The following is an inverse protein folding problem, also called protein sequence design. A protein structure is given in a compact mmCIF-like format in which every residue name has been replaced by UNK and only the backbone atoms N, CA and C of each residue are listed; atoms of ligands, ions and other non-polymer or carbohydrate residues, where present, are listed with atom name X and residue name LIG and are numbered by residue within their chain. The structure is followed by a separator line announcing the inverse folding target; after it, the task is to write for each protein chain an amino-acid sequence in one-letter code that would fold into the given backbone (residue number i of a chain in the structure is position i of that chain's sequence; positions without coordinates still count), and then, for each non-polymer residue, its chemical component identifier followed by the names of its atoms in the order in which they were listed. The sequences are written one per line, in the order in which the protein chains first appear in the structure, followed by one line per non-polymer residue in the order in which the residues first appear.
data_IF_164006455994
#
_entry.id   IF_164006455994
#
_cell.length_a   1.000
_cell.length_b   1.000
_cell.length_c   1.000
_cell.angle_alpha   90.00
_cell.angle_beta   90.00
_cell.angle_gamma   90.00
#
_symmetry.space_group_name_H-M   'P 1'
#
loop_
_entity.id
_entity.type
_entity.pdbx_description
1 polymer ?
#
# COMPACT_ATOMS: atom_id res chain seq x y z
N UNK A 1 14.15 24.45 6.57
CA UNK A 1 12.49 24.33 6.66
C UNK A 1 12.25 22.36 7.41
N UNK A 2 11.03 22.67 8.18
CA UNK A 2 10.82 21.67 8.51
C UNK A 2 9.27 21.19 7.78
N UNK A 3 9.40 20.42 7.25
CA UNK A 3 8.13 19.74 6.15
C UNK A 3 7.25 18.98 7.80
N UNK A 4 6.33 19.71 8.05
CA UNK A 4 5.04 19.43 8.97
C UNK A 4 3.97 18.53 8.26
N UNK A 5 4.25 16.54 8.12
CA UNK A 5 3.87 15.90 7.08
C UNK A 5 2.16 15.73 8.23
N UNK A 6 1.00 16.18 7.91
CA UNK A 6 0.23 16.00 8.65
C UNK A 6 -0.63 14.28 8.52
N UNK A 7 -0.30 14.03 9.39
CA UNK A 7 -1.37 12.01 9.58
C UNK A 7 -2.35 12.38 8.83
N UNK A 8 -2.47 12.29 7.72
CA UNK A 8 -4.07 12.17 7.58
C UNK A 8 -4.76 10.51 7.99
N UNK A 9 -5.96 11.29 8.63
CA UNK A 9 -7.26 9.97 8.81
C UNK A 9 -7.13 9.66 7.54
N UNK A 10 -7.55 8.45 7.30
CA UNK A 10 -7.73 7.85 6.14
C UNK A 10 -9.73 7.84 6.20
N UNK A 11 -9.98 8.24 5.16
CA UNK A 11 -11.68 8.17 4.95
C UNK A 11 -12.00 6.73 5.37
N UNK A 12 -12.06 5.75 6.29
CA UNK A 12 -12.11 4.16 6.56
C UNK A 12 -13.80 4.45 6.01
N UNK A 13 -15.05 5.43 6.44
CA UNK A 13 -16.17 5.53 6.23
C UNK A 13 -16.55 5.66 4.47
N UNK A 14 -15.79 6.04 3.75
CA UNK A 14 -15.63 5.58 2.44
C UNK A 14 -14.87 4.57 2.04
N UNK A 15 -14.06 4.38 2.20
CA UNK A 15 -12.69 3.64 2.14
C UNK A 15 -12.77 2.43 2.00
N UNK A 16 -12.87 2.44 3.78
CA UNK A 16 -12.64 1.29 4.07
C UNK A 16 -13.30 -0.37 3.72
N UNK A 17 -14.19 0.16 3.02
CA UNK A 17 -15.45 -1.19 2.28
C UNK A 17 -14.47 -1.43 1.00
N UNK A 18 -13.98 -1.08 0.49
CA UNK A 18 -13.26 -1.27 -0.75
C UNK A 18 -12.12 -2.45 -0.42
N UNK A 19 -11.93 -3.94 -0.86
CA UNK A 19 -10.78 -4.52 -1.56
C UNK A 19 -9.98 -4.10 -2.23
N UNK A 20 -9.37 -2.57 -2.05
CA UNK A 20 -8.74 -2.21 -3.16
C UNK A 20 -7.20 -1.13 -2.22
N UNK A 21 -6.89 -2.12 -1.17
CA UNK A 21 -5.30 -1.95 -0.49
C UNK A 21 -4.52 -2.36 -0.99
N UNK A 22 -3.32 -1.51 -1.08
CA UNK A 22 -1.71 -2.44 -1.32
C UNK A 22 -0.88 -1.59 -0.37
N UNK A 23 0.41 -2.45 0.27
CA UNK A 23 0.98 -1.57 0.55
C UNK A 23 1.94 -1.24 -0.61
N UNK A 24 3.22 -0.41 -0.27
CA UNK A 24 4.08 -0.44 -1.14
C UNK A 24 5.52 0.05 -0.83
N UNK A 25 6.50 -0.33 -1.46
CA UNK A 25 7.86 -0.23 -0.98
C UNK A 25 8.93 0.60 -2.73
N UNK A 26 9.50 1.38 -2.13
CA UNK A 26 10.86 1.50 -2.91
C UNK A 26 11.77 0.31 -3.52
N UNK A 27 12.01 0.76 -4.56
CA UNK A 27 12.78 -0.10 -5.61
C UNK A 27 13.75 0.69 -6.34
N UNK A 28 15.07 0.21 -6.61
CA UNK A 28 15.74 0.91 -7.72
C UNK A 28 15.69 0.06 -9.13
N UNK A 29 15.11 0.91 -10.53
CA UNK A 29 14.90 0.12 -11.58
C UNK A 29 15.28 0.96 -12.74
N UNK A 30 16.57 0.35 -13.42
CA UNK A 30 17.40 1.48 -14.24
C UNK A 30 17.75 2.07 -13.76
N UNK A 31 18.79 2.71 -12.49
CA UNK A 31 18.98 3.64 -11.84
C UNK A 31 18.00 4.45 -11.17
N UNK A 32 17.03 4.26 -11.02
CA UNK A 32 15.70 5.10 -10.58
C UNK A 32 15.23 4.55 -9.11
N UNK A 33 14.60 5.25 -8.63
CA UNK A 33 13.91 5.07 -7.86
C UNK A 33 12.52 4.93 -7.99
N UNK A 34 11.67 3.81 -7.63
CA UNK A 34 10.17 3.36 -8.39
C UNK A 34 9.61 2.65 -6.78
N UNK A 35 8.02 3.42 -6.73
CA UNK A 35 7.08 3.14 -5.74
C UNK A 35 6.40 1.24 -6.43
N UNK A 36 6.93 0.38 -6.05
CA UNK A 36 5.98 -1.01 -6.19
C UNK A 36 5.24 -1.28 -5.24
N UNK A 37 3.71 -1.17 -6.12
CA UNK A 37 2.90 -2.11 -4.91
C UNK A 37 3.12 -3.67 -4.63
N UNK A 38 2.45 -3.88 -3.28
CA UNK A 38 3.07 -4.54 -2.16
C UNK A 38 1.74 -5.50 -1.97
N UNK A 39 1.07 -6.87 -2.99
CA UNK A 39 0.11 -7.70 -2.30
C UNK A 39 -0.40 -8.14 -0.98
N UNK A 40 -0.79 -7.50 0.29
CA UNK A 40 -1.32 -7.32 2.00
C UNK A 40 -1.28 -8.92 2.02
N UNK A 41 -2.14 -10.27 0.97
CA UNK A 41 -1.62 -11.10 1.37
C UNK A 41 -0.62 -12.10 1.63
N UNK A 42 0.34 -11.53 0.64
CA UNK A 42 1.48 -12.20 0.69
C UNK A 42 3.07 -11.77 0.73
N UNK A 43 3.01 -9.81 0.97
CA UNK A 43 4.11 -9.61 0.71
C UNK A 43 4.78 -9.40 -0.34
N UNK A 44 4.03 -9.83 -1.92
CA UNK A 44 4.54 -10.30 -2.98
C UNK A 44 4.60 -8.55 -3.74
N UNK A 45 4.39 -8.64 -4.80
CA UNK A 45 3.91 -7.86 -6.20
C UNK A 45 2.28 -7.28 -6.24
N UNK A 46 2.14 -6.71 -5.87
CA UNK A 46 0.49 -6.53 -6.76
C UNK A 46 0.31 -6.35 -8.13
N UNK A 47 -0.43 -6.32 -8.87
CA UNK A 47 -1.02 -6.15 -9.78
C UNK A 47 -1.74 -5.00 -10.03
N UNK A 48 -1.93 -3.75 -10.73
CA UNK A 48 -2.40 -2.35 -11.28
C UNK A 48 -3.80 -3.17 -11.65
N UNK A 49 -3.50 -4.38 -12.74
CA UNK A 49 -4.79 -5.18 -13.23
C UNK A 49 -5.71 -6.40 -12.59
N UNK A 50 -4.87 -6.84 -11.31
CA UNK A 50 -5.95 -7.80 -10.98
C UNK A 50 -6.05 -7.68 -9.53
N UNK A 51 -7.93 -7.26 -9.06
CA UNK A 51 -7.92 -7.03 -8.25
C UNK A 51 -7.86 -8.61 -6.57
N UNK A 52 -7.60 -9.52 -7.37
CA UNK A 52 -7.31 -10.53 -6.19
C UNK A 52 -5.91 -10.09 -5.48
N UNK A 53 -5.07 -9.53 -5.86
CA UNK A 53 -3.45 -9.12 -5.85
C UNK A 53 -4.14 -7.96 -4.53
N UNK A 54 -5.15 -7.15 -4.21
CA UNK A 54 -5.45 -6.07 -3.46
C UNK A 54 -5.97 -7.16 -2.15
N UNK A 55 -6.35 -5.78 -1.27
CA UNK A 55 -6.80 -6.53 -0.05
C UNK A 55 -7.73 -5.16 0.73
N UNK A 56 -8.48 -5.89 1.95
CA UNK A 56 -8.81 -4.35 3.00
C UNK A 56 -7.79 -3.74 3.18
N UNK A 57 -8.21 -2.59 3.93
CA UNK A 57 -7.71 -1.76 4.43
C UNK A 57 -7.04 -2.49 5.63
N UNK A 58 -7.49 -2.86 6.74
CA UNK A 58 -6.61 -4.41 8.00
C UNK A 58 -6.04 -5.23 7.25
N UNK A 59 -6.01 -5.70 6.34
CA UNK A 59 -4.46 -6.73 5.87
C UNK A 59 -3.88 -5.94 5.22
N UNK A 60 -3.78 -4.88 4.62
CA UNK A 60 -2.87 -4.06 4.20
C UNK A 60 -2.08 -3.44 5.28
N UNK A 61 -2.50 -2.83 6.46
CA UNK A 61 -2.25 -2.20 7.94
C UNK A 61 -1.37 -3.77 8.65
N UNK A 62 -1.93 -4.36 8.61
CA UNK A 62 -1.39 -5.82 9.39
C UNK A 62 0.19 -6.12 8.30
N UNK A 63 -0.03 -6.29 7.24
CA UNK A 63 1.43 -6.26 6.92
C UNK A 63 2.27 -5.51 6.74
N UNK A 64 2.15 -4.63 6.71
CA UNK A 64 2.61 -3.29 7.23
C UNK A 64 3.43 -2.79 8.69
N UNK A 65 2.76 -3.48 9.54
CA UNK A 65 3.13 -3.44 10.72
C UNK A 65 3.94 -4.90 11.06
N UNK A 66 4.39 -5.90 10.00
CA UNK A 66 4.93 -6.68 9.99
C UNK A 66 6.03 -6.66 9.17
N UNK A 67 5.96 -5.52 8.27
CA UNK A 67 6.87 -5.68 7.44
C UNK A 67 8.40 -4.66 8.38
#
# INVERSE_FOLDING_TARGET
MKIKIRQAKIPLEELGWLRQFVCWRTMQRRGKLVKVPINPHTGKFASVRDPTTWGSYQEAEKLWKES
#
